data_IF_604838567612
#
_entry.id   IF_604838567612
#
_cell.length_a   1.000
_cell.length_b   1.000
_cell.length_c   1.000
_cell.angle_alpha   90.00
_cell.angle_beta   90.00
_cell.angle_gamma   90.00
#
_symmetry.space_group_name_H-M   'P 1'
#
loop_
_entity.id
_entity.type
_entity.pdbx_description
1 polymer ?
#
# COMPACT_ATOMS: atom_id res chain seq x y z
N UNK A 1 8.14 -12.14 -12.26
CA UNK A 1 9.18 -10.87 -11.99
C UNK A 1 10.59 -11.61 -11.67
N UNK A 2 11.44 -11.44 -12.05
CA UNK A 2 13.10 -10.93 -11.99
C UNK A 2 13.70 -10.71 -10.70
N UNK A 3 15.04 -10.79 -11.01
CA UNK A 3 15.83 -10.44 -10.01
C UNK A 3 15.99 -8.88 -9.67
N UNK A 4 16.16 -8.57 -11.13
CA UNK A 4 16.12 -7.06 -11.27
C UNK A 4 15.01 -6.46 -10.39
N UNK A 5 13.43 -6.76 -10.95
CA UNK A 5 12.24 -6.10 -10.26
C UNK A 5 12.30 -5.96 -8.77
N UNK A 6 12.63 -7.67 -8.37
CA UNK A 6 12.52 -8.01 -7.09
C UNK A 6 13.44 -7.00 -6.27
N UNK A 7 14.42 -7.07 -6.68
CA UNK A 7 15.49 -5.57 -6.13
C UNK A 7 14.97 -4.25 -6.16
N UNK A 8 14.49 -3.52 -7.16
CA UNK A 8 13.79 -2.60 -7.30
C UNK A 8 12.67 -2.58 -6.32
N UNK A 9 11.32 -3.60 -6.76
CA UNK A 9 10.39 -3.64 -5.54
C UNK A 9 10.69 -3.04 -3.89
N UNK A 10 11.95 -4.41 -3.55
CA UNK A 10 12.26 -4.34 -2.04
C UNK A 10 12.69 -2.95 -1.95
N UNK A 11 13.70 -2.20 -2.64
CA UNK A 11 14.21 -0.58 -2.76
C UNK A 11 13.16 -0.16 -2.15
N UNK A 12 11.67 0.13 -2.70
CA UNK A 12 11.05 1.05 -3.19
C UNK A 12 10.06 1.19 -1.57
N UNK A 13 10.09 -0.37 -1.18
CA UNK A 13 8.82 -1.09 -0.18
C UNK A 13 9.98 -0.62 1.18
N UNK A 14 11.33 -0.14 1.10
CA UNK A 14 11.89 0.26 2.10
C UNK A 14 12.00 1.85 1.94
N UNK A 15 12.63 2.40 1.42
CA UNK A 15 12.67 3.51 0.92
C UNK A 15 11.15 3.85 1.40
N UNK A 16 10.00 3.49 0.92
CA UNK A 16 9.23 4.08 1.46
C UNK A 16 8.68 3.93 3.14
N UNK A 17 8.83 3.35 3.73
CA UNK A 17 8.56 3.05 4.93
C UNK A 17 9.55 3.84 5.78
N UNK A 18 10.61 3.98 5.36
CA UNK A 18 11.15 4.84 6.04
C UNK A 18 10.93 6.50 5.59
N UNK A 19 11.05 7.03 4.52
CA UNK A 19 10.61 8.11 4.04
C UNK A 19 9.38 8.74 3.96
N UNK A 20 8.42 7.86 3.95
CA UNK A 20 7.32 7.84 3.58
C UNK A 20 6.56 8.77 2.45
N UNK A 21 7.32 8.72 1.34
CA UNK A 21 7.60 9.11 -0.03
C UNK A 21 7.55 8.36 -1.00
N UNK A 22 7.08 8.18 -1.80
CA UNK A 22 7.07 7.41 -3.25
C UNK A 22 8.21 8.04 -4.02
N UNK A 23 9.26 7.33 -4.08
CA UNK A 23 10.24 7.47 -5.42
C UNK A 23 9.85 7.54 -6.90
N UNK A 24 9.90 8.85 -7.73
CA UNK A 24 9.77 8.50 -8.99
C UNK A 24 11.36 7.81 -9.48
N UNK A 25 10.81 7.18 -10.88
CA UNK A 25 12.24 6.27 -11.64
C UNK A 25 13.48 6.94 -11.84
N UNK A 26 13.88 8.15 -11.56
CA UNK A 26 14.62 8.42 -11.42
C UNK A 26 15.77 8.82 -10.43
N UNK A 27 14.83 8.69 -9.34
CA UNK A 27 15.48 8.94 -8.17
C UNK A 27 16.02 7.69 -7.78
N UNK A 28 14.80 6.17 -7.68
CA UNK A 28 14.86 5.18 -7.74
C UNK A 28 16.41 4.74 -8.24
N UNK A 29 16.58 5.13 -9.70
CA UNK A 29 17.76 4.81 -10.50
C UNK A 29 19.09 5.24 -9.76
N UNK A 30 18.81 6.31 -9.27
CA UNK A 30 19.94 7.24 -9.09
C UNK A 30 20.33 6.27 -7.55
N UNK A 31 19.62 6.21 -6.60
CA UNK A 31 19.79 5.09 -5.00
C UNK A 31 20.58 3.88 -5.80
N UNK A 32 19.66 3.16 -6.66
CA UNK A 32 20.57 2.18 -6.82
C UNK A 32 21.35 1.81 -7.82
N UNK A 33 21.69 3.26 -8.22
CA UNK A 33 23.45 3.14 -9.46
C UNK A 33 22.66 2.30 -10.79
N UNK A 34 21.81 2.41 -11.25
CA UNK A 34 20.97 1.83 -12.33
C UNK A 34 20.72 2.73 -13.69
N UNK A 35 20.39 2.48 -14.58
CA UNK A 35 19.88 3.33 -15.79
C UNK A 35 18.54 3.53 -15.53
N UNK A 36 17.95 5.10 -15.80
CA UNK A 36 16.57 5.35 -15.53
C UNK A 36 15.82 4.56 -16.18
N UNK A 37 16.09 4.46 -17.78
CA UNK A 37 15.16 3.51 -18.45
C UNK A 37 15.13 1.72 -18.04
N UNK A 38 15.69 1.65 -17.46
CA UNK A 38 15.87 0.44 -16.72
C UNK A 38 14.75 0.54 -15.75
N UNK A 39 14.56 1.45 -14.79
CA UNK A 39 13.59 1.80 -13.60
C UNK A 39 12.59 1.71 -13.84
N UNK A 40 12.03 3.10 -14.87
CA UNK A 40 11.00 3.10 -15.60
C UNK A 40 9.85 1.41 -16.26
N UNK A 41 10.87 0.75 -17.08
CA UNK A 41 10.61 0.10 -17.15
C UNK A 41 10.20 -1.56 -16.29
N UNK A 42 10.80 -1.24 -15.20
CA UNK A 42 10.61 -2.31 -14.30
C UNK A 42 9.39 -1.76 -13.22
N UNK A 43 8.85 -0.44 -13.30
CA UNK A 43 8.12 -0.01 -12.67
C UNK A 43 6.45 -0.26 -13.24
N UNK A 44 6.85 -0.08 -14.62
CA UNK A 44 5.39 -0.87 -15.51
C UNK A 44 5.62 -2.76 -15.31
N UNK A 45 6.52 -2.79 -15.12
CA UNK A 45 6.32 -4.87 -15.74
C UNK A 45 6.23 -5.59 -13.80
N UNK A 46 6.55 -4.15 -13.26
CA UNK A 46 5.80 -4.47 -12.02
C UNK A 46 4.34 -4.07 -11.28
N UNK A 47 3.98 -2.79 -12.08
CA UNK A 47 2.64 -2.74 -12.46
C UNK A 47 1.92 -3.44 -12.78
N UNK A 48 2.24 -4.38 -13.74
CA UNK A 48 1.65 -5.35 -14.86
C UNK A 48 1.61 -6.92 -14.14
N UNK A 49 2.48 -7.05 -13.43
CA UNK A 49 2.65 -7.95 -12.53
C UNK A 49 2.34 -7.80 -10.68
N UNK A 50 1.65 -6.71 -10.44
CA UNK A 50 0.67 -6.67 -9.31
C UNK A 50 0.95 -6.29 -8.04
N UNK A 51 2.80 -5.96 -8.61
CA UNK A 51 3.93 -5.82 -7.36
C UNK A 51 3.68 -4.38 -6.93
N UNK A 52 2.80 -3.24 -7.43
CA UNK A 52 2.94 -2.04 -6.97
C UNK A 52 1.71 -1.57 -7.88
N UNK A 53 1.14 -0.71 -7.87
CA UNK A 53 0.28 0.33 -8.79
C UNK A 53 0.56 1.68 -8.91
N UNK A 54 0.57 2.16 -10.19
CA UNK A 54 1.23 2.91 -10.83
C UNK A 54 -0.67 4.17 -11.01
N UNK A 55 -0.20 5.40 -11.01
CA UNK A 55 -1.04 6.47 -11.37
C UNK A 55 -1.33 6.21 -12.97
N UNK A 56 -3.00 6.20 -13.36
CA UNK A 56 -3.08 6.04 -15.06
C UNK A 56 -2.33 7.00 -15.78
N UNK A 57 -1.53 6.48 -16.70
CA UNK A 57 -0.99 7.11 -17.77
C UNK A 57 0.74 7.77 -17.31
N UNK A 58 0.89 7.59 -16.16
CA UNK A 58 2.23 7.96 -15.41
C UNK A 58 2.66 6.72 -14.63
N UNK A 59 4.12 7.10 -14.30
CA UNK A 59 5.18 6.39 -13.83
C UNK A 59 5.48 7.16 -11.88
N UNK A 60 3.80 7.44 -11.52
CA UNK A 60 3.90 8.12 -10.11
C UNK A 60 3.25 6.81 -9.50
N UNK A 61 3.69 6.33 -8.54
CA UNK A 61 3.22 5.21 -7.67
C UNK A 61 2.24 5.51 -6.55
N UNK A 62 0.98 5.12 -6.95
CA UNK A 62 0.04 5.11 -6.47
C UNK A 62 -0.05 4.13 -4.81
N UNK A 63 -0.08 2.92 -5.17
CA UNK A 63 -0.11 2.04 -4.21
C UNK A 63 0.90 1.50 -3.65
N UNK A 64 1.83 0.73 -2.85
CA UNK A 64 2.53 -0.33 -2.86
C UNK A 64 2.13 -0.99 -1.32
N UNK A 65 1.81 -1.64 -1.82
CA UNK A 65 0.30 -2.47 -0.72
C UNK A 65 1.29 -2.87 0.17
N UNK A 66 0.73 -3.30 1.84
CA UNK A 66 -0.50 -2.43 2.05
C UNK A 66 -0.93 -0.86 2.03
N UNK A 67 0.52 -0.03 1.48
CA UNK A 67 0.25 1.30 1.88
C UNK A 67 -0.38 2.25 0.54
N UNK A 68 -0.84 3.16 0.99
CA UNK A 68 -1.39 4.07 -0.22
C UNK A 68 -0.29 5.00 -0.16
N UNK A 69 -0.02 5.34 -1.29
CA UNK A 69 0.61 6.88 -2.13
C UNK A 69 0.05 7.82 -1.91
N UNK A 70 -1.54 7.96 -1.73
CA UNK A 70 -2.58 8.94 -1.64
C UNK A 70 -3.74 9.00 -0.60
N UNK A 71 -3.85 10.04 -0.15
CA UNK A 71 -4.80 9.75 0.84
C UNK A 71 -6.08 9.15 1.00
N UNK A 72 -6.29 8.07 1.69
CA UNK A 72 -7.86 7.35 1.67
C UNK A 72 -8.26 8.05 3.13
N UNK A 73 -9.53 7.30 3.34
CA UNK A 73 -10.55 7.34 4.35
C UNK A 73 -9.62 6.32 5.37
N UNK A 74 -8.87 5.51 4.97
CA UNK A 74 -8.36 4.45 6.04
C UNK A 74 -6.95 4.93 6.55
N UNK A 75 -6.85 5.64 7.77
CA UNK A 75 -5.76 6.09 8.23
C UNK A 75 -5.11 5.10 9.28
N UNK A 76 -4.01 4.80 9.28
CA UNK A 76 -2.91 3.85 10.30
C UNK A 76 -2.09 4.46 11.21
N UNK A 77 -2.02 4.76 12.27
CA UNK A 77 -0.60 4.93 13.06
C UNK A 77 -0.50 3.41 13.84
N UNK A 78 0.77 3.52 13.13
CA UNK A 78 1.49 1.88 13.36
C UNK A 78 3.19 2.37 13.26
N UNK A 79 4.38 1.81 14.58
CA UNK A 79 5.49 2.37 14.48
C UNK A 79 6.00 3.52 14.75
N UNK A 80 5.17 3.99 15.08
CA UNK A 80 5.23 5.50 15.64
C UNK A 80 5.23 6.45 14.43
N UNK A 81 4.37 6.46 13.89
CA UNK A 81 4.16 6.75 11.93
C UNK A 81 2.66 6.73 11.74
N UNK A 82 2.02 7.42 10.86
CA UNK A 82 0.90 7.89 10.35
C UNK A 82 0.54 7.29 8.70
N UNK A 83 0.39 6.34 8.26
CA UNK A 83 0.11 5.69 7.11
C UNK A 83 -1.56 5.96 6.60
N UNK A 84 -1.17 5.75 4.98
CA UNK A 84 -2.66 5.27 4.90
C UNK A 84 -2.69 4.33 4.22
N UNK A 85 -4.06 3.42 4.44
CA UNK A 85 -3.85 1.91 3.69
C UNK A 85 -4.80 2.33 2.34
N UNK A 86 -4.99 0.98 1.58
CA UNK A 86 -6.05 1.52 0.10
C UNK A 86 -7.11 1.29 0.51
N UNK A 87 -7.55 0.05 1.16
CA UNK A 87 -8.80 -0.24 1.63
C UNK A 87 -8.63 -0.89 3.56
N UNK A 88 -10.17 -1.02 3.97
CA UNK A 88 -10.20 -1.78 5.08
C UNK A 88 -9.62 -2.69 5.53
N UNK A 89 -8.82 -3.56 4.58
CA UNK A 89 -8.80 -5.10 4.61
C UNK A 89 -6.52 -4.58 4.27
N UNK A 90 -6.12 -4.12 3.72
CA UNK A 90 -5.07 -3.71 3.85
C UNK A 90 -4.26 -2.62 5.01
N UNK A 91 -5.63 -1.84 5.73
CA UNK A 91 -5.42 -1.31 6.80
C UNK A 91 -4.62 -2.43 7.85
N UNK A 92 -5.36 -3.28 8.20
CA UNK A 92 -4.83 -4.83 8.73
C UNK A 92 -3.66 -5.23 8.31
N UNK A 93 -2.86 -4.99 7.11
CA UNK A 93 -1.99 -5.09 6.42
C UNK A 93 -0.61 -4.30 7.05
N UNK A 94 -0.69 -3.38 7.25
CA UNK A 94 -0.17 -2.12 7.58
C UNK A 94 0.77 -2.51 8.94
N UNK A 95 0.09 -2.95 10.14
CA UNK A 95 0.76 -3.20 11.74
C UNK A 95 1.12 -4.58 11.59
N UNK A 96 1.19 -5.85 10.37
CA UNK A 96 1.50 -6.87 10.27
C UNK A 96 2.77 -6.86 9.67
N UNK A 97 2.61 -5.75 8.63
CA UNK A 97 4.20 -5.39 7.49
C UNK A 97 4.82 -4.85 8.25
N UNK A 98 4.70 -4.10 9.74
CA UNK A 98 6.17 -3.05 10.17
C UNK A 98 6.10 -4.08 11.53
N UNK A 99 5.86 -5.46 11.64
CA UNK A 99 5.78 -6.15 12.76
C UNK A 99 5.29 -5.04 14.15
N UNK A 100 4.50 -4.30 14.42
CA UNK A 100 3.89 -3.16 15.46
C UNK A 100 2.91 -3.34 15.16
N UNK A 101 2.15 -2.91 16.69
CA UNK A 101 0.72 -2.39 16.97
C UNK A 101 0.67 -1.53 15.86
N UNK A 102 -0.75 -1.27 16.07
CA UNK A 102 -1.42 -0.33 15.22
C UNK A 102 -3.24 0.09 15.45
N UNK A 103 -3.50 0.66 15.52
CA UNK A 103 -4.31 1.85 15.15
C UNK A 103 -4.87 2.23 14.16
N UNK A 104 -6.18 1.84 14.00
CA UNK A 104 -6.87 2.28 12.58
C UNK A 104 -8.15 3.21 12.73
N UNK A 105 -7.97 4.06 11.85
CA UNK A 105 -9.20 5.08 12.14
C UNK A 105 -9.63 5.12 10.80
N UNK A 106 -10.94 4.53 10.15
CA UNK A 106 -11.76 4.81 9.04
C UNK A 106 -13.19 5.53 9.11
N UNK A 107 -14.03 5.34 8.45
CA UNK A 107 -15.47 5.53 8.19
C UNK A 107 -15.94 4.87 7.27
N UNK A 108 -17.52 4.84 7.68
CA UNK A 108 -18.42 3.82 7.11
C UNK A 108 -18.93 4.25 5.56
N UNK A 109 -19.18 3.33 4.44
CA UNK A 109 -19.06 4.09 3.33
C UNK A 109 -20.30 4.73 3.09
N UNK A 110 -21.21 4.26 3.93
CA UNK A 110 -22.69 4.31 3.62
C UNK A 110 -22.94 5.41 4.33
N UNK A 111 -22.36 5.24 6.13
CA UNK A 111 -23.40 6.82 6.56
C UNK A 111 -21.95 7.30 6.69
N UNK A 112 -21.14 7.19 6.73
CA UNK A 112 -20.15 8.29 7.01
C UNK A 112 -19.50 7.88 8.74
N UNK A 113 -20.14 7.12 9.68
CA UNK A 113 -19.81 6.92 10.68
C UNK A 113 -18.25 6.69 11.09
N UNK A 114 -18.03 7.25 12.01
CA UNK A 114 -16.02 6.79 12.31
C UNK A 114 -16.11 5.92 12.94
N UNK A 115 -15.30 4.69 12.13
CA UNK A 115 -14.84 2.80 12.29
C UNK A 115 -13.36 3.21 13.11
N UNK A 116 -13.14 2.33 14.19
CA UNK A 116 -11.86 2.39 15.29
C UNK A 116 -11.41 0.70 15.20
N UNK A 117 -9.93 0.60 14.77
CA UNK A 117 -9.72 -1.21 14.90
C UNK A 117 -8.41 -0.88 15.60
N UNK A 118 -8.08 -2.07 16.82
CA UNK A 118 -6.90 -1.55 16.95
C UNK A 118 -6.07 -3.12 17.12
N UNK A 119 -4.67 -3.04 16.92
CA UNK A 119 -4.12 -4.34 16.16
C UNK A 119 -3.14 -4.36 17.92
N UNK A 120 -2.96 -5.21 18.54
CA UNK A 120 -2.25 -5.57 19.49
C UNK A 120 -1.44 -6.95 19.45
N UNK A 121 -0.12 -6.79 19.34
CA UNK A 121 0.87 -8.08 19.57
C UNK A 121 0.23 -9.34 18.38
N UNK A 122 -0.27 -8.68 17.68
CA UNK A 122 -0.56 -9.31 16.24
C UNK A 122 -1.73 -9.96 15.78
N UNK A 123 -2.78 -8.88 17.10
CA UNK A 123 -4.12 -9.72 17.83
C UNK A 123 -5.26 -8.28 17.53
N UNK A 124 -6.76 -8.75 16.72
CA UNK A 124 -7.13 -7.52 16.71
C UNK A 124 -8.05 -7.49 17.93
N UNK A 125 -7.71 -6.45 18.72
CA UNK A 125 -8.03 -6.30 20.44
C UNK A 125 -9.16 -5.38 20.08
N UNK A 126 -9.73 -4.39 19.25
CA UNK A 126 -10.94 -3.78 19.00
C UNK A 126 -11.88 -3.72 17.55
N UNK A 127 -12.14 -3.70 17.14
CA UNK A 127 -13.23 -3.50 15.84
C UNK A 127 -13.57 -5.20 15.43
N UNK A 128 -13.69 -6.35 16.09
CA UNK A 128 -13.62 -7.61 15.73
C UNK A 128 -15.31 -8.03 15.72
N UNK A 129 -16.10 -6.67 16.19
CA UNK A 129 -17.60 -6.96 15.63
C UNK A 129 -17.77 -6.11 14.51
N UNK A 130 -16.86 -5.09 13.78
CA UNK A 130 -16.91 -5.16 12.10
C UNK A 130 -17.28 -5.44 11.12
N UNK A 131 -17.70 -5.01 9.86
CA UNK A 131 -17.54 -6.43 8.34
C UNK A 131 -16.72 -5.63 8.09
N UNK A 132 -15.88 -6.27 7.13
CA UNK A 132 -15.22 -5.79 5.80
C UNK A 132 -15.88 -6.18 4.50
N UNK A 133 -16.61 -5.31 3.84
CA UNK A 133 -16.75 -5.66 2.56
C UNK A 133 -16.54 -5.70 1.50
N UNK A 134 -16.17 -6.90 0.33
CA UNK A 134 -15.86 -7.04 -0.18
C UNK A 134 -16.82 -7.38 -1.34
N UNK A 135 -16.94 -6.06 -2.38
CA UNK A 135 -17.96 -5.75 -3.25
C UNK A 135 -17.62 -7.08 -4.17
N UNK A 136 -16.29 -6.69 -5.13
CA UNK A 136 -15.66 -7.04 -6.17
C UNK A 136 -15.08 -8.88 -5.82
N UNK A 137 -15.62 -9.69 -6.45
CA UNK A 137 -14.70 -11.10 -6.70
C UNK A 137 -13.24 -10.82 -6.73
N UNK A 138 -12.80 -11.45 -5.48
CA UNK A 138 -11.27 -11.27 -5.94
C UNK A 138 -10.04 -11.65 -7.23
N UNK A 139 -11.17 -12.59 -8.17
CA UNK A 139 -10.40 -12.78 -9.29
C UNK A 139 -10.68 -11.44 -10.12
N UNK A 140 -11.48 -10.68 -9.95
CA UNK A 140 -11.45 -9.22 -10.65
C UNK A 140 -11.17 -8.10 -9.71
N UNK A 141 -10.40 -8.01 -8.71
CA UNK A 141 -10.23 -7.24 -8.18
C UNK A 141 -8.71 -6.01 -9.32
N UNK A 142 -8.14 -6.97 -9.95
CA UNK A 142 -7.04 -6.24 -11.17
C UNK A 142 -7.93 -5.49 -12.70
N UNK A 143 -9.00 -6.01 -12.33
CA UNK A 143 -10.04 -5.24 -13.62
C UNK A 143 -10.37 -3.38 -13.46
N UNK A 144 -9.91 -3.07 -11.81
CA UNK A 144 -9.59 -1.95 -11.50
C UNK A 144 -9.61 -1.82 -9.67
N UNK A 145 -8.20 -2.01 -9.79
CA UNK A 145 -8.12 -2.54 -8.43
C UNK A 145 -8.13 -0.74 -7.46
N UNK A 146 -8.09 -0.07 -8.34
CA UNK A 146 -8.38 1.36 -7.37
C UNK A 146 -10.15 1.50 -6.87
N UNK A 147 -11.25 0.35 -7.20
CA UNK A 147 -12.19 0.67 -7.06
C UNK A 147 -12.90 -0.19 -6.36
N UNK A 148 -11.91 -1.52 -6.12
CA UNK A 148 -12.32 -3.12 -5.32
C UNK A 148 -12.32 -2.93 -4.02
#
# INVERSE_FOLDING_TARGET
MDELELRIRNHLYTSFVRDRTTSMPAEAAAELGLPEADVVDAYRRLHDAHGLVLEPGSTRIRMLNPFSAVETPHRVESAGRSWFANCAWDALGIPAALHADGRIESKCPDCGEPLELEVREGELVRGADLLVHFVVPACRWWDDIGFT
#
